data_IF_379093634733
#
_entry.id   IF_379093634733
#
_cell.length_a   1.000
_cell.length_b   1.000
_cell.length_c   1.000
_cell.angle_alpha   90.00
_cell.angle_beta   90.00
_cell.angle_gamma   90.00
#
_symmetry.space_group_name_H-M   'P 1'
#
loop_
_entity.id
_entity.type
_entity.pdbx_description
1 polymer ?
#
# COMPACT_ATOMS: atom_id res chain seq x y z
N UNK A 1 -11.26 -12.41 -20.31
CA UNK A 1 -10.34 -12.73 -19.56
C UNK A 1 -9.36 -11.85 -19.41
N UNK A 2 -9.03 -10.76 -20.06
CA UNK A 2 -7.91 -10.05 -19.54
C UNK A 2 -8.52 -8.98 -18.72
N UNK A 3 -9.62 -8.60 -17.92
CA UNK A 3 -10.04 -8.32 -16.53
C UNK A 3 -9.83 -9.28 -15.45
N UNK A 4 -9.54 -10.54 -15.35
CA UNK A 4 -9.57 -11.22 -14.69
C UNK A 4 -7.85 -11.72 -13.90
N UNK A 5 -6.89 -11.24 -15.09
CA UNK A 5 -5.49 -11.69 -15.20
C UNK A 5 -5.08 -10.46 -14.08
N UNK A 6 -5.81 -9.67 -14.34
CA UNK A 6 -5.26 -8.17 -14.41
C UNK A 6 -5.89 -7.40 -13.22
N UNK A 7 -7.06 -7.98 -12.72
CA UNK A 7 -7.05 -8.17 -11.52
C UNK A 7 -6.54 -9.10 -10.14
N UNK A 8 -5.63 -10.05 -10.56
CA UNK A 8 -5.02 -11.08 -9.76
C UNK A 8 -3.40 -10.43 -9.77
N UNK A 9 -2.97 -9.74 -10.52
CA UNK A 9 -1.96 -8.70 -11.02
C UNK A 9 -1.76 -7.62 -9.47
N UNK A 10 -3.20 -7.05 -9.63
CA UNK A 10 -3.22 -6.05 -8.78
C UNK A 10 -3.22 -6.60 -7.06
N UNK A 11 -4.24 -8.16 -7.20
CA UNK A 11 -3.91 -8.19 -5.92
C UNK A 11 -2.47 -8.81 -5.32
N UNK A 12 -1.59 -9.23 -6.07
CA UNK A 12 -0.45 -9.89 -6.04
C UNK A 12 0.39 -8.92 -5.59
N UNK A 13 0.41 -7.63 -6.27
CA UNK A 13 1.16 -6.36 -6.14
C UNK A 13 1.02 -5.70 -4.73
N UNK A 14 -0.43 -5.88 -4.21
CA UNK A 14 -0.86 -5.26 -3.06
C UNK A 14 -0.39 -6.01 -1.73
N UNK A 15 -0.21 -7.71 -2.09
CA UNK A 15 0.62 -8.61 -1.25
C UNK A 15 2.23 -7.77 -1.17
N UNK A 16 2.71 -8.09 -2.49
CA UNK A 16 4.02 -7.53 -2.36
C UNK A 16 4.38 -6.03 -1.21
N UNK A 17 3.48 -5.21 -1.88
CA UNK A 17 3.78 -4.17 -1.27
C UNK A 17 3.53 -3.98 0.47
N UNK A 18 2.48 -4.47 0.58
CA UNK A 18 2.35 -4.58 2.69
C UNK A 18 3.25 -5.46 2.58
N UNK A 19 3.97 -6.32 2.37
CA UNK A 19 5.46 -7.00 2.96
C UNK A 19 6.81 -5.89 2.72
N UNK A 20 6.78 -5.20 1.98
CA UNK A 20 7.75 -4.17 1.60
C UNK A 20 7.38 -3.19 2.85
N UNK A 21 6.38 -2.66 2.75
CA UNK A 21 6.27 -2.15 4.08
C UNK A 21 6.24 -2.26 5.55
N UNK A 22 5.66 -3.76 5.59
CA UNK A 22 6.11 -4.28 6.56
C UNK A 22 7.85 -4.30 7.31
N UNK A 23 8.71 -4.39 6.49
CA UNK A 23 9.87 -4.88 6.64
C UNK A 23 10.60 -3.13 6.78
N UNK A 24 9.67 -2.22 6.45
CA UNK A 24 10.52 -0.77 6.64
C UNK A 24 9.55 -0.24 7.49
N UNK A 25 8.41 -0.94 8.50
CA UNK A 25 7.75 -0.39 9.68
C UNK A 25 8.19 0.85 10.38
N UNK A 26 9.38 0.51 10.99
CA UNK A 26 10.24 1.09 11.91
C UNK A 26 10.76 2.55 10.94
N UNK A 27 11.07 2.37 10.25
CA UNK A 27 11.58 4.04 9.81
C UNK A 27 10.30 4.69 9.16
N UNK A 28 9.44 3.98 8.84
CA UNK A 28 7.91 4.73 8.63
C UNK A 28 7.77 5.32 9.90
N UNK A 29 7.63 4.75 10.99
CA UNK A 29 7.42 4.80 12.43
C UNK A 29 7.79 5.93 12.78
N UNK A 30 9.16 6.48 12.75
CA UNK A 30 10.17 7.45 12.83
C UNK A 30 9.30 8.89 11.95
N UNK A 31 9.03 8.32 11.13
CA UNK A 31 8.43 10.05 10.33
C UNK A 31 7.36 10.18 10.84
N UNK A 32 6.39 9.06 11.35
CA UNK A 32 5.10 9.47 11.69
C UNK A 32 5.32 10.09 13.36
N UNK A 33 6.33 9.69 14.12
CA UNK A 33 6.30 10.38 14.84
C UNK A 33 6.99 11.75 15.08
N UNK A 34 7.82 12.23 13.81
CA UNK A 34 8.35 13.24 13.56
C UNK A 34 7.35 14.85 13.72
N UNK A 35 6.14 13.68 12.51
CA UNK A 35 5.47 14.30 11.92
C UNK A 35 3.99 15.21 12.64
N UNK A 36 3.73 16.41 12.04
CA UNK A 36 2.75 17.22 13.09
C UNK A 36 1.43 16.75 12.76
N UNK A 37 0.21 17.43 13.58
CA UNK A 37 -1.43 16.47 13.42
C UNK A 37 -1.91 17.24 12.10
N UNK A 38 -1.74 18.54 11.43
CA UNK A 38 -2.33 18.15 9.85
C UNK A 38 -1.73 18.12 8.63
N UNK A 39 -1.00 17.51 9.34
CA UNK A 39 -0.02 15.98 7.58
C UNK A 39 -0.66 14.96 8.27
N UNK A 40 -0.20 14.47 6.53
CA UNK A 40 -0.38 13.27 6.64
C UNK A 40 1.04 12.50 5.87
N UNK A 41 1.32 10.96 6.51
CA UNK A 41 2.08 10.57 5.96
C UNK A 41 2.03 9.61 4.82
N UNK A 42 2.53 9.14 3.43
CA UNK A 42 2.35 8.40 2.52
C UNK A 42 3.57 7.68 2.31
N UNK A 43 3.65 6.18 2.58
CA UNK A 43 4.42 5.01 2.22
C UNK A 43 4.29 4.68 1.28
N UNK A 44 5.35 4.83 0.21
CA UNK A 44 5.35 4.33 -1.30
C UNK A 44 6.10 3.37 -1.64
N UNK A 45 5.55 2.16 -2.46
CA UNK A 45 6.60 1.25 -3.29
C UNK A 45 6.24 1.39 -4.57
N UNK A 46 7.50 1.33 -5.14
CA UNK A 46 8.17 1.37 -6.56
C UNK A 46 7.09 -0.04 -7.53
N UNK A 47 7.06 -0.01 -8.80
CA UNK A 47 6.28 -0.69 -9.47
C UNK A 47 6.82 -2.32 -9.73
N UNK A 48 8.55 -2.04 -8.80
CA UNK A 48 9.40 -3.25 -8.83
C UNK A 48 9.58 -4.14 -7.61
N UNK A 49 9.08 -3.23 -6.66
CA UNK A 49 8.58 -3.86 -5.44
C UNK A 49 9.47 -3.69 -4.22
N UNK A 50 10.68 -2.57 -4.52
CA UNK A 50 11.11 -2.03 -3.92
C UNK A 50 10.79 -0.42 -3.08
N UNK A 51 10.98 -0.19 -1.89
CA UNK A 51 10.66 0.78 -0.95
C UNK A 51 11.07 2.16 -2.11
N UNK A 52 10.24 3.08 -2.23
CA UNK A 52 10.10 4.21 -2.57
C UNK A 52 10.31 5.35 -1.06
N UNK A 53 10.21 4.84 -0.08
CA UNK A 53 10.15 6.31 0.82
C UNK A 53 8.81 6.73 1.38
N UNK A 54 9.03 7.76 2.17
CA UNK A 54 8.03 8.26 2.61
C UNK A 54 7.52 9.65 2.15
N UNK A 55 6.81 10.19 2.06
CA UNK A 55 6.73 11.29 2.04
C UNK A 55 5.53 12.17 3.03
N UNK A 56 5.57 13.43 3.47
CA UNK A 56 4.83 13.95 4.59
C UNK A 56 4.62 15.24 3.79
N UNK A 57 2.70 14.90 3.53
CA UNK A 57 2.06 15.97 2.77
C UNK A 57 0.99 16.91 3.66
N UNK A 58 0.81 17.91 3.34
CA UNK A 58 -0.81 18.52 4.22
C UNK A 58 -1.83 18.08 3.83
N UNK A 59 -2.51 17.61 4.71
CA UNK A 59 -3.87 17.01 4.42
C UNK A 59 -5.00 17.39 3.67
N UNK A 60 -4.82 18.69 3.18
CA UNK A 60 -5.28 19.82 2.38
C UNK A 60 -5.16 19.17 0.81
N UNK A 61 -3.71 18.65 0.38
CA UNK A 61 -3.08 17.86 -0.74
C UNK A 61 -3.32 16.93 -0.97
N UNK A 62 -4.06 15.75 -0.21
CA UNK A 62 -3.81 14.94 0.00
C UNK A 62 -4.42 13.96 -1.40
N UNK A 63 -5.61 14.12 -1.97
CA UNK A 63 -6.01 13.83 -3.01
C UNK A 63 -5.36 14.14 -4.22
N UNK A 64 -5.31 14.84 -4.45
CA UNK A 64 -3.80 15.98 -5.62
C UNK A 64 -2.77 14.90 -5.43
N UNK A 65 -1.98 14.63 -4.58
CA UNK A 65 -0.57 13.72 -4.46
C UNK A 65 -1.05 12.47 -4.59
N UNK A 66 -2.08 11.89 -4.27
CA UNK A 66 -2.48 10.26 -4.03
C UNK A 66 -2.72 10.54 -6.01
N UNK A 67 -3.54 11.20 -6.81
CA UNK A 67 -3.66 10.88 -8.00
C UNK A 67 -2.27 10.99 -8.71
N UNK A 68 -1.47 11.99 -8.33
CA UNK A 68 0.48 12.17 -9.28
C UNK A 68 0.89 10.87 -8.73
N UNK A 69 0.82 10.28 -7.72
CA UNK A 69 1.72 8.83 -7.37
C UNK A 69 1.00 7.78 -7.51
N UNK A 70 -0.21 7.44 -7.79
CA UNK A 70 -1.03 6.48 -8.19
C UNK A 70 -0.94 6.07 -9.93
N UNK A 71 -1.32 7.35 -10.06
CA UNK A 71 -1.94 7.76 -11.41
C UNK A 71 -0.73 8.15 -12.75
N UNK A 72 0.33 8.71 -12.34
CA UNK A 72 1.44 9.31 -13.04
C UNK A 72 2.27 8.55 -13.17
N UNK A 73 2.88 8.41 -11.52
CA UNK A 73 4.17 7.86 -10.84
C UNK A 73 4.13 6.09 -11.00
N UNK A 74 2.70 5.78 -10.95
CA UNK A 74 2.64 4.13 -10.71
C UNK A 74 2.23 3.85 -9.55
N UNK A 75 3.03 4.35 -8.77
CA UNK A 75 3.43 4.02 -7.26
C UNK A 75 2.15 3.13 -6.72
N UNK A 76 2.50 2.18 -5.54
CA UNK A 76 1.27 1.63 -4.67
C UNK A 76 1.45 2.43 -3.37
N UNK A 77 0.69 3.24 -2.95
CA UNK A 77 0.76 3.49 -1.60
C UNK A 77 -0.31 4.07 -0.62
N UNK A 78 0.30 3.72 0.61
CA UNK A 78 -0.52 3.80 2.07
C UNK A 78 -0.09 5.14 2.56
N UNK A 79 -1.57 5.66 2.79
CA UNK A 79 -1.61 6.48 3.95
C UNK A 79 -2.16 6.51 5.11
N UNK A 80 -0.94 7.28 5.97
CA UNK A 80 -0.70 6.78 7.26
C UNK A 80 -1.00 8.26 8.22
N UNK A 81 -1.49 8.23 9.54
CA UNK A 81 -1.68 9.46 10.31
C UNK A 81 -0.38 9.52 11.48
N UNK A 82 -0.23 10.71 11.55
CA UNK A 82 0.57 11.09 12.29
C UNK A 82 0.51 10.01 13.68
N UNK A 83 1.70 9.65 14.29
CA UNK A 83 1.80 9.07 15.57
C UNK A 83 1.54 7.45 15.44
N UNK A 84 1.22 7.08 13.44
CA UNK A 84 1.44 5.44 13.66
C UNK A 84 2.43 4.94 14.47
N UNK A 85 1.96 3.95 15.14
CA UNK A 85 3.56 3.59 15.80
C UNK A 85 3.44 2.31 14.45
N UNK A 86 4.97 1.63 14.47
CA UNK A 86 4.87 0.24 14.67
C UNK A 86 3.81 -0.55 14.64
N UNK A 87 3.93 -1.34 15.60
CA UNK A 87 2.35 -1.94 15.70
C UNK A 87 1.33 -1.70 14.94
N UNK A 88 1.16 -0.26 14.65
CA UNK A 88 -0.37 0.18 13.85
C UNK A 88 0.06 -0.31 12.10
N UNK A 89 1.31 0.17 11.81
CA UNK A 89 1.66 -0.37 10.45
C UNK A 89 1.90 -1.52 10.37
N UNK A 90 2.39 -2.39 11.07
CA UNK A 90 2.72 -3.91 10.61
C UNK A 90 1.18 -4.55 10.78
N UNK A 91 0.05 -4.41 11.48
CA UNK A 91 -1.52 -4.76 11.63
C UNK A 91 -2.08 -4.18 10.86
N UNK A 92 -2.23 -3.22 9.77
CA UNK A 92 -2.56 -2.08 8.92
C UNK A 92 -2.14 -2.95 7.28
N UNK A 93 -0.60 -3.16 7.61
CA UNK A 93 -0.56 -4.11 6.67
C UNK A 93 -0.82 -5.80 6.36
N UNK A 94 -0.99 -6.13 7.72
CA UNK A 94 -1.76 -7.44 7.53
C UNK A 94 -2.79 -7.83 7.34
N UNK A 95 -3.36 -6.79 7.67
CA UNK A 95 -5.03 -6.82 7.09
C UNK A 95 -5.26 -6.60 5.54
N UNK A 96 -4.76 -5.52 5.14
CA UNK A 96 -4.58 -5.44 3.44
C UNK A 96 -3.93 -6.51 2.78
N UNK A 97 -2.99 -7.04 3.26
CA UNK A 97 -2.16 -8.22 2.88
C UNK A 97 -3.09 -9.39 2.81
N UNK A 98 -3.89 -9.67 3.69
CA UNK A 98 -4.58 -10.76 4.06
C UNK A 98 -6.12 -10.62 3.01
N UNK A 99 -6.61 -9.58 2.85
CA UNK A 99 -7.61 -9.46 1.88
C UNK A 99 -7.36 -9.57 0.26
N UNK A 100 -6.37 -8.72 0.20
CA UNK A 100 -5.66 -8.75 -1.22
C UNK A 100 -5.66 -10.74 -1.03
N UNK A 101 -4.93 -11.34 -0.73
CA UNK A 101 -4.91 -12.43 -0.96
C UNK A 101 -5.71 -13.42 -0.78
N UNK A 102 -6.78 -13.38 0.19
CA UNK A 102 -8.27 -13.53 -0.11
C UNK A 102 -9.43 -13.67 -1.76
N UNK A 103 -8.63 -12.34 -1.80
CA UNK A 103 -9.33 -11.60 -3.55
C UNK A 103 -8.79 -12.66 -4.21
N UNK A 104 -7.22 -12.44 -4.07
CA UNK A 104 -6.33 -13.51 -5.62
C UNK A 104 -7.18 -15.07 -5.16
N UNK A 105 -6.67 -15.47 -4.07
CA UNK A 105 -7.06 -16.90 -4.22
C UNK A 105 -8.62 -17.14 -4.66
N UNK A 106 -9.90 -15.97 -4.29
CA UNK A 106 -11.03 -15.75 -4.74
C UNK A 106 -10.99 -16.12 -6.09
N UNK A 107 -9.90 -15.00 -6.81
CA UNK A 107 -10.74 -15.41 -8.30
C UNK A 107 -9.92 -16.40 -8.90
N UNK A 108 -8.57 -16.61 -8.35
CA UNK A 108 -7.70 -17.84 -9.04
C UNK A 108 -9.29 -19.00 -9.07
N UNK A 109 -9.28 -19.62 -8.08
CA UNK A 109 -10.34 -20.31 -7.63
C UNK A 109 -11.34 -21.06 -8.96
N UNK A 110 -12.24 -19.69 -9.11
CA UNK A 110 -12.90 -18.88 -10.60
C UNK A 110 -12.66 -19.46 -12.06
N UNK A 111 -11.50 -19.08 -11.69
CA UNK A 111 -10.89 -19.64 -13.17
C UNK A 111 -10.34 -20.58 -13.40
N UNK A 112 -9.99 -21.24 -12.11
CA UNK A 112 -9.36 -22.89 -12.24
C UNK A 112 -10.49 -23.69 -12.73
N UNK A 113 -11.85 -23.36 -12.46
CA UNK A 113 -13.56 -24.29 -12.37
C UNK A 113 -13.79 -23.97 -14.20
N UNK A 114 -13.35 -23.18 -14.60
CA UNK A 114 -14.07 -22.82 -15.69
C UNK A 114 -13.18 -23.10 -17.20
N UNK A 115 -11.97 -23.83 -17.35
CA UNK A 115 -11.12 -25.01 -17.39
C UNK A 115 -11.51 -26.80 -17.53
#
# INVERSE_FOLDING_TARGET
MTWTVQAIERAQRTVQATEVLRQHAATIANVCSETEGNQIIVAMVEVDGSFAGTQVIPRAELQNQLEILEIQEHKWVLALSPSSSIHDIERRCADIGYFANRRRSAIQRRLDQQH
#
